data_IF_683339547410
#
_entry.id   IF_683339547410
#
_cell.length_a   1.000
_cell.length_b   1.000
_cell.length_c   1.000
_cell.angle_alpha   90.00
_cell.angle_beta   90.00
_cell.angle_gamma   90.00
#
_symmetry.space_group_name_H-M   'P 1'
#
loop_
_entity.id
_entity.type
_entity.pdbx_description
1 polymer ?
#
# COMPACT_ATOMS: atom_id res chain seq x y z
N UNK A 1 -10.76 14.62 0.52
CA UNK A 1 -10.38 13.32 0.69
C UNK A 1 -11.57 12.31 1.06
N UNK A 2 -12.45 11.36 0.16
CA UNK A 2 -13.79 10.77 0.17
C UNK A 2 -13.46 9.65 1.30
N UNK A 3 -14.24 9.06 1.76
CA UNK A 3 -14.68 7.89 2.68
C UNK A 3 -15.05 6.79 2.04
N UNK A 4 -15.09 5.17 2.18
CA UNK A 4 -15.33 4.26 1.68
C UNK A 4 -15.85 3.86 3.13
N UNK A 5 -17.02 3.19 3.24
CA UNK A 5 -17.37 2.27 4.65
C UNK A 5 -17.18 0.57 4.07
N UNK A 6 -16.02 0.15 4.43
CA UNK A 6 -15.48 -1.36 3.92
C UNK A 6 -15.74 -1.87 5.88
N UNK A 7 -16.65 -3.53 5.45
CA UNK A 7 -16.71 -3.98 6.64
C UNK A 7 -17.78 -3.10 8.04
N UNK A 8 -18.16 -1.90 7.77
CA UNK A 8 -18.19 -0.79 9.22
C UNK A 8 -17.12 -0.08 9.25
N UNK A 9 -16.11 -0.01 8.84
CA UNK A 9 -15.00 0.59 9.12
C UNK A 9 -15.11 2.01 7.80
N UNK A 10 -14.84 3.08 8.13
CA UNK A 10 -14.88 3.89 7.48
C UNK A 10 -13.16 3.91 6.73
N UNK A 11 -12.53 4.29 5.40
CA UNK A 11 -11.28 3.97 4.99
C UNK A 11 -11.25 5.16 4.00
N UNK A 12 -10.19 6.37 4.32
CA UNK A 12 -9.80 7.19 3.55
C UNK A 12 -9.43 6.86 2.18
N UNK A 13 -10.22 7.46 1.11
CA UNK A 13 -9.78 7.28 -0.53
C UNK A 13 -9.39 8.50 -1.06
N UNK A 14 -8.82 8.76 -2.43
CA UNK A 14 -8.35 9.69 -2.56
C UNK A 14 -8.79 9.47 -4.31
N UNK A 15 -9.53 9.63 -4.66
CA UNK A 15 -10.45 9.70 -5.95
C UNK A 15 -9.43 11.03 -6.91
N UNK A 16 -8.79 10.59 -8.12
CA UNK A 16 -8.47 11.45 -9.10
C UNK A 16 -8.61 11.33 -10.02
N UNK A 17 -9.14 11.87 -10.89
CA UNK A 17 -8.96 11.58 -12.55
C UNK A 17 -7.87 11.87 -13.38
N UNK A 18 -6.54 13.06 -12.83
CA UNK A 18 -5.59 13.25 -13.23
C UNK A 18 -4.68 11.80 -12.43
N UNK A 19 -4.69 11.57 -11.74
CA UNK A 19 -3.65 10.30 -10.81
C UNK A 19 -4.14 9.21 -10.80
N UNK A 20 -3.74 8.23 -9.83
CA UNK A 20 -4.00 6.94 -9.46
C UNK A 20 -4.53 6.96 -8.88
N UNK A 21 -5.75 6.21 -8.19
CA UNK A 21 -6.39 5.90 -7.11
C UNK A 21 -6.24 5.60 -5.72
N UNK A 22 -6.03 6.46 -4.63
CA UNK A 22 -5.14 5.98 -3.41
C UNK A 22 -6.00 5.13 -2.44
N UNK A 23 -5.77 4.92 -1.41
CA UNK A 23 -6.79 4.23 -0.55
C UNK A 23 -5.81 3.60 0.42
N UNK A 24 -6.51 4.41 2.21
CA UNK A 24 -5.27 4.61 3.47
C UNK A 24 -5.15 3.12 4.07
N UNK A 25 -3.78 2.71 3.49
CA UNK A 25 -3.06 1.49 5.09
C UNK A 25 -3.75 1.53 5.95
N UNK A 26 -3.60 2.85 6.50
CA UNK A 26 -3.36 3.59 7.57
C UNK A 26 -4.92 3.12 8.14
N UNK A 27 -5.83 3.37 7.95
CA UNK A 27 -7.24 3.02 8.42
C UNK A 27 -7.73 1.97 7.91
N UNK A 28 -6.87 1.10 7.35
CA UNK A 28 -6.98 -0.38 7.36
C UNK A 28 -6.35 -1.14 8.43
N UNK A 29 -5.38 -0.76 8.67
CA UNK A 29 -4.46 -1.68 9.59
C UNK A 29 -4.85 -1.10 11.09
N UNK A 30 -5.60 -0.12 11.20
CA UNK A 30 -6.40 0.63 12.48
C UNK A 30 -7.62 -0.62 12.97
N UNK A 31 -8.00 -0.76 11.63
CA UNK A 31 -9.46 -1.88 12.17
C UNK A 31 -8.80 -3.01 12.87
N UNK A 32 -7.88 -3.40 12.69
CA UNK A 32 -6.68 -4.88 13.17
C UNK A 32 -6.65 -4.75 14.61
N UNK A 33 -5.72 -3.18 14.65
CA UNK A 33 -5.03 -2.78 15.75
C UNK A 33 -4.80 -1.52 15.74
N UNK A 34 -5.71 -0.49 16.55
CA UNK A 34 -5.60 0.79 16.46
C UNK A 34 -3.98 1.09 17.39
N UNK A 35 -3.32 0.76 18.12
CA UNK A 35 -2.34 1.29 18.90
C UNK A 35 -1.35 0.20 18.01
N UNK A 36 -1.27 -0.65 17.34
CA UNK A 36 0.09 -1.55 16.58
C UNK A 36 -0.22 -1.43 15.11
N UNK A 37 -1.02 0.01 14.57
CA UNK A 37 -1.27 0.02 12.88
C UNK A 37 -0.06 -0.12 12.35
N UNK A 38 1.18 1.21 12.89
CA UNK A 38 1.84 0.80 12.06
C UNK A 38 2.77 -0.16 12.07
N UNK A 39 3.24 -1.37 12.72
CA UNK A 39 3.92 -2.37 12.89
C UNK A 39 3.10 -3.46 12.47
N UNK A 40 1.69 -3.11 11.82
CA UNK A 40 0.86 -4.34 11.08
C UNK A 40 1.08 -3.95 9.78
N UNK A 41 1.14 -2.11 9.04
CA UNK A 41 1.84 -2.07 7.87
C UNK A 41 3.15 -2.42 7.42
N UNK A 42 4.08 -2.50 8.98
CA UNK A 42 5.27 -2.36 8.56
C UNK A 42 5.52 -4.20 7.60
N UNK A 43 5.04 -5.21 8.73
CA UNK A 43 4.70 -6.25 8.61
C UNK A 43 4.26 -6.90 7.03
N UNK A 44 3.25 -6.21 6.79
CA UNK A 44 2.37 -6.45 5.63
C UNK A 44 3.63 -6.28 4.50
N UNK A 45 4.56 -4.93 4.45
CA UNK A 45 5.28 -4.31 3.59
C UNK A 45 6.47 -5.22 3.18
N UNK A 46 7.02 -5.21 4.73
CA UNK A 46 8.30 -6.52 4.51
C UNK A 46 8.25 -7.75 4.40
N UNK A 47 6.81 -8.47 4.03
CA UNK A 47 6.57 -9.84 3.31
C UNK A 47 6.96 -9.76 1.85
N UNK A 48 7.80 -10.80 2.00
CA UNK A 48 7.99 -11.52 0.04
C UNK A 48 7.63 -11.41 -0.57
N UNK A 49 6.30 -11.76 -0.30
CA UNK A 49 5.34 -12.15 -1.86
C UNK A 49 5.00 -10.60 -1.89
N UNK A 50 4.70 -9.68 -0.78
CA UNK A 50 4.02 -8.10 -0.92
C UNK A 50 4.87 -7.46 -2.08
N UNK A 51 6.43 -7.83 -1.56
CA UNK A 51 7.75 -7.16 -2.04
C UNK A 51 7.65 -8.22 -3.38
N UNK A 52 7.57 -8.94 -3.80
CA UNK A 52 7.84 -9.42 -5.32
C UNK A 52 6.34 -9.18 -6.00
N UNK A 53 5.26 -9.04 -5.17
CA UNK A 53 3.89 -8.57 -6.10
C UNK A 53 4.54 -7.10 -6.59
N UNK A 54 4.62 -6.28 -5.76
CA UNK A 54 4.86 -4.17 -5.90
C UNK A 54 6.25 -4.49 -6.78
N UNK A 55 7.30 -5.27 -7.05
CA UNK A 55 8.36 -5.54 -8.05
C UNK A 55 7.83 -5.81 -9.25
N UNK A 56 7.11 -6.60 -9.08
CA UNK A 56 6.42 -7.09 -10.98
C UNK A 56 5.22 -5.72 -11.07
N UNK A 57 4.53 -5.26 -10.32
CA UNK A 57 3.40 -4.49 -10.35
C UNK A 57 4.13 -2.97 -11.37
N UNK A 58 4.91 -2.75 -10.38
CA UNK A 58 6.16 -1.30 -10.84
C UNK A 58 7.03 -1.83 -12.42
N UNK A 59 7.34 -2.64 -12.21
CA UNK A 59 7.52 -2.89 -13.85
C UNK A 59 6.85 -2.95 -14.43
N UNK A 60 5.22 -3.44 -14.76
CA UNK A 60 4.41 -3.02 -15.54
C UNK A 60 3.88 -1.88 -15.56
N UNK A 61 3.74 -0.63 -14.88
CA UNK A 61 2.91 0.13 -14.75
C UNK A 61 3.61 1.44 -13.90
N UNK A 62 5.11 1.83 -14.16
CA UNK A 62 5.79 2.47 -13.74
C UNK A 62 7.01 2.75 -14.95
N UNK A 63 6.78 2.90 -16.14
CA UNK A 63 8.11 3.36 -16.67
C UNK A 63 9.62 4.22 -16.78
N UNK A 64 9.17 4.88 -14.85
CA UNK A 64 10.47 5.04 -14.37
C UNK A 64 10.73 4.60 -12.94
N UNK A 65 10.24 2.75 -13.29
CA UNK A 65 10.96 1.78 -12.21
C UNK A 65 12.22 1.60 -12.09
N UNK A 66 13.11 2.00 -10.61
CA UNK A 66 14.39 1.94 -10.90
C UNK A 66 14.48 0.84 -9.97
N UNK A 67 14.72 0.37 -10.74
CA UNK A 67 14.84 -1.62 -10.20
C UNK A 67 16.71 -1.56 -9.50
N UNK A 68 17.52 -0.97 -9.93
CA UNK A 68 18.61 -1.22 -8.88
C UNK A 68 18.39 -1.16 -7.60
N UNK A 69 17.75 -0.03 -6.90
CA UNK A 69 17.46 0.43 -5.63
C UNK A 69 16.19 -0.47 -5.34
N UNK A 70 15.55 -0.79 -5.88
CA UNK A 70 14.49 -2.17 -5.33
C UNK A 70 14.93 -3.37 -5.68
N UNK A 71 16.05 -3.42 -5.85
CA UNK A 71 16.64 -5.20 -5.36
C UNK A 71 17.58 -5.36 -4.41
N UNK A 72 17.73 -3.57 -3.79
CA UNK A 72 17.98 -3.26 -2.54
C UNK A 72 17.09 -3.94 -1.23
N UNK A 73 15.76 -3.58 -1.35
CA UNK A 73 14.52 -4.53 -0.50
C UNK A 73 14.42 -5.61 -1.13
N UNK A 74 14.66 -6.37 -1.98
CA UNK A 74 14.27 -8.05 -1.95
C UNK A 74 15.72 -8.98 -1.32
N UNK A 75 16.66 -8.35 -1.07
CA UNK A 75 17.63 -8.84 -0.22
C UNK A 75 18.14 -8.36 1.29
#
# INVERSE_FOLDING_TARGET
>A
MDKLIVRGTEVSIQWNIERDDYISLTDIAKVKDSDNHIYIIQNWMRNRNTIEFLGVWESLYNPNFNRVEFDALRS
#
